data_IF_170841643960
#
_entry.id   IF_170841643960
#
_cell.length_a   1.000
_cell.length_b   1.000
_cell.length_c   1.000
_cell.angle_alpha   90.00
_cell.angle_beta   90.00
_cell.angle_gamma   90.00
#
_symmetry.space_group_name_H-M   'P 1'
#
loop_
_entity.id
_entity.type
_entity.pdbx_description
1 polymer ?
#
# COMPACT_ATOMS: atom_id res chain seq x y z
N UNK A 1 9.48 -16.20 9.67
CA UNK A 1 8.56 -15.82 8.89
C UNK A 1 9.21 -16.58 7.65
N UNK A 2 8.14 -17.32 6.96
CA UNK A 2 8.51 -18.21 5.77
C UNK A 2 7.85 -17.74 4.65
N UNK A 3 6.61 -16.98 4.38
CA UNK A 3 5.90 -16.64 2.87
C UNK A 3 4.97 -15.63 3.50
N UNK A 4 5.05 -14.38 2.46
CA UNK A 4 4.37 -13.08 2.30
C UNK A 4 3.48 -13.31 0.58
N UNK A 5 2.21 -13.35 1.06
CA UNK A 5 1.19 -13.23 -0.38
C UNK A 5 0.18 -12.19 0.04
N UNK A 6 0.01 -11.50 -0.95
CA UNK A 6 -1.42 -10.96 -1.35
C UNK A 6 -2.03 -11.62 -1.53
N UNK A 7 -3.00 -11.92 -1.40
CA UNK A 7 -4.51 -12.55 -1.17
C UNK A 7 -5.89 -11.85 -1.91
N UNK A 8 -5.97 -10.86 -1.78
CA UNK A 8 -7.01 -10.21 -2.48
C UNK A 8 -6.04 -8.52 -2.79
N UNK A 9 -6.72 -7.65 -3.66
CA UNK A 9 -7.01 -6.22 -3.55
C UNK A 9 -8.20 -5.92 -4.12
N UNK A 10 -8.80 -4.98 -3.40
CA UNK A 10 -10.06 -4.04 -3.76
C UNK A 10 -9.89 -2.77 -3.77
N UNK A 11 -10.24 -1.99 -4.92
CA UNK A 11 -10.37 -0.88 -5.29
C UNK A 11 -11.07 0.03 -4.78
N UNK A 12 -11.06 1.07 -3.88
CA UNK A 12 -11.80 1.91 -4.06
C UNK A 12 -11.55 3.40 -4.85
N UNK A 13 -12.23 4.41 -4.30
CA UNK A 13 -12.02 5.73 -4.79
C UNK A 13 -10.48 6.02 -5.67
N UNK A 14 -10.72 6.24 -6.83
CA UNK A 14 -9.46 6.49 -7.95
C UNK A 14 -10.07 7.80 -8.59
N UNK A 15 -9.17 8.84 -7.98
CA UNK A 15 -9.48 10.78 -8.26
C UNK A 15 -8.30 10.83 -9.63
N UNK A 16 -8.23 10.83 -10.71
CA UNK A 16 -7.60 11.44 -11.57
C UNK A 16 -7.56 13.19 -11.77
N UNK A 17 -6.26 13.78 -11.72
CA UNK A 17 -6.26 15.20 -11.76
C UNK A 17 -5.06 15.43 -12.77
N UNK A 18 -5.29 15.36 -13.54
CA UNK A 18 -4.47 15.67 -15.70
C UNK A 18 -3.27 15.00 -15.42
N UNK A 19 -2.10 15.03 -14.82
CA UNK A 19 -0.85 13.82 -14.56
C UNK A 19 -0.77 13.82 -12.99
N UNK A 20 -1.54 13.98 -11.98
CA UNK A 20 -1.59 13.21 -11.40
C UNK A 20 -2.71 12.56 -10.18
N UNK A 21 -2.69 11.39 -10.19
CA UNK A 21 -4.39 10.94 -9.46
C UNK A 21 -3.79 10.17 -7.77
N UNK A 22 -4.83 9.89 -7.08
CA UNK A 22 -5.22 9.47 -5.87
C UNK A 22 -5.94 8.28 -6.02
N UNK A 23 -5.52 6.56 -5.32
CA UNK A 23 -6.09 5.51 -5.81
C UNK A 23 -6.04 4.90 -4.39
N UNK A 24 -7.06 4.65 -3.52
CA UNK A 24 -7.32 3.37 -2.58
C UNK A 24 -7.45 2.32 -2.89
N UNK A 25 -6.66 1.48 -2.31
CA UNK A 25 -6.74 -0.07 -2.18
C UNK A 25 -6.96 -0.14 -0.65
N UNK A 26 -7.87 -1.57 -0.69
CA UNK A 26 -7.71 -2.25 0.15
C UNK A 26 -7.02 -3.55 -0.16
N UNK A 27 -5.41 -4.22 0.65
CA UNK A 27 -5.00 -5.13 0.41
C UNK A 27 -5.15 -6.42 1.24
N UNK A 28 -5.66 -7.20 1.28
CA UNK A 28 -5.08 -8.73 2.11
C UNK A 28 -4.31 -9.34 2.10
N UNK A 29 -3.14 -9.54 2.72
CA UNK A 29 -1.86 -9.91 2.49
C UNK A 29 -2.29 -11.41 3.72
N UNK A 30 -1.49 -12.86 3.39
CA UNK A 30 -0.86 -13.85 4.13
C UNK A 30 0.17 -13.56 4.69
N UNK A 31 0.65 -13.95 5.59
CA UNK A 31 1.95 -14.22 6.61
C UNK A 31 1.74 -15.56 6.63
N UNK A 32 2.72 -16.70 6.68
CA UNK A 32 3.07 -18.07 7.20
C UNK A 32 4.56 -17.74 8.14
N UNK A 33 4.39 -18.35 8.95
CA UNK A 33 5.26 -18.49 10.32
C UNK A 33 6.00 -19.25 9.96
N UNK A 34 7.29 -19.79 11.13
CA UNK A 34 8.16 -20.51 10.79
C UNK A 34 7.47 -22.18 11.91
N UNK A 35 6.70 -21.29 13.01
CA UNK A 35 5.76 -22.47 13.16
C UNK A 35 4.75 -22.91 12.31
N UNK A 36 4.60 -22.85 10.81
CA UNK A 36 3.65 -23.13 10.00
C UNK A 36 2.32 -22.35 10.73
N UNK A 37 2.07 -21.53 11.27
CA UNK A 37 0.65 -20.73 11.73
C UNK A 37 0.81 -19.79 10.27
N UNK A 38 -0.73 -19.69 10.28
CA UNK A 38 -0.77 -17.99 8.86
C UNK A 38 -2.07 -17.47 9.39
N UNK A 39 -1.51 -16.16 9.78
CA UNK A 39 -2.51 -14.78 10.30
C UNK A 39 -2.49 -14.10 8.16
N UNK A 40 -3.76 -13.52 8.87
CA UNK A 40 -4.12 -12.63 7.37
C UNK A 40 -4.15 -11.05 8.09
N UNK A 41 -4.24 -10.17 7.52
CA UNK A 41 -4.70 -8.61 7.60
C UNK A 41 -5.06 -8.37 6.48
N UNK A 42 -6.26 -6.79 6.83
CA UNK A 42 -6.97 -6.56 5.75
C UNK A 42 -6.20 -4.95 5.77
N UNK A 43 -5.31 -4.50 4.84
CA UNK A 43 -4.53 -2.58 5.10
C UNK A 43 -5.13 -1.82 4.14
N UNK A 44 -5.61 -0.74 4.41
CA UNK A 44 -5.64 0.13 3.47
C UNK A 44 -4.56 0.95 3.11
N UNK A 45 -4.09 1.45 1.80
CA UNK A 45 -3.23 1.66 1.16
C UNK A 45 -3.95 2.98 -0.18
N UNK A 46 -3.32 4.05 0.48
CA UNK A 46 -3.69 5.60 -0.48
C UNK A 46 -2.73 5.85 -1.17
N UNK A 47 -2.53 5.79 -2.45
CA UNK A 47 -1.37 5.79 -3.68
C UNK A 47 -1.40 7.48 -4.07
N UNK A 48 -0.27 8.16 -3.96
CA UNK A 48 -0.36 9.06 -5.00
C UNK A 48 0.09 8.64 -6.26
N UNK A 49 -0.24 9.06 -7.07
CA UNK A 49 0.22 8.63 -8.19
C UNK A 49 0.82 9.94 -9.30
N UNK A 50 1.79 9.87 -10.24
CA UNK A 50 2.44 11.06 -11.00
C UNK A 50 2.47 10.26 -12.49
N UNK A 51 1.74 10.91 -13.34
CA UNK A 51 2.13 10.12 -14.97
C UNK A 51 3.44 10.79 -15.79
N UNK A 52 4.61 10.08 -15.37
CA UNK A 52 5.74 10.63 -16.46
C UNK A 52 6.28 9.96 -17.69
N UNK A 53 6.45 10.44 -18.73
CA UNK A 53 6.48 9.55 -20.04
C UNK A 53 5.83 8.56 -20.54
N UNK A 54 4.37 9.41 -19.84
CA UNK A 54 2.89 8.46 -20.08
C UNK A 54 2.29 7.72 -19.65
N UNK A 55 3.42 6.88 -18.58
CA UNK A 55 3.14 6.73 -17.68
C UNK A 55 3.39 6.53 -16.34
N UNK A 56 2.26 5.94 -15.74
CA UNK A 56 1.73 6.35 -13.96
C UNK A 56 2.94 5.33 -13.10
N UNK A 57 3.35 6.54 -12.18
CA UNK A 57 4.67 5.46 -11.27
C UNK A 57 3.73 6.25 -9.89
N UNK A 58 3.70 5.68 -9.02
CA UNK A 58 3.40 5.67 -7.58
C UNK A 58 5.05 6.50 -6.92
N UNK A 59 4.37 7.55 -6.64
CA UNK A 59 5.03 9.02 -5.87
C UNK A 59 4.78 8.76 -4.73
N UNK A 60 4.00 8.18 -3.90
CA UNK A 60 3.73 7.76 -2.53
C UNK A 60 2.52 6.83 -2.15
N UNK A 61 2.89 5.99 -1.18
CA UNK A 61 2.38 4.96 -0.51
C UNK A 61 2.30 5.15 1.23
N UNK A 62 0.85 5.94 1.38
CA UNK A 62 0.38 5.88 3.13
C UNK A 62 -0.46 4.80 3.62
N UNK A 63 0.09 4.14 4.30
CA UNK A 63 -0.68 3.32 5.61
C UNK A 63 -1.58 4.20 6.16
N UNK A 64 -2.95 4.29 6.23
CA UNK A 64 -3.10 5.73 7.20
C UNK A 64 -3.84 4.99 8.61
N UNK A 65 -3.92 3.37 8.44
CA UNK A 65 -4.78 3.01 9.40
C UNK A 65 -3.64 1.94 10.25
N UNK A 66 -2.60 2.17 9.48
CA UNK A 66 -1.24 1.46 10.55
C UNK A 66 -0.74 2.60 11.60
N UNK A 67 -0.85 2.13 12.62
CA UNK A 67 -0.65 2.59 13.89
C UNK A 67 0.91 3.15 13.90
N UNK A 68 1.59 4.69 13.34
CA UNK A 68 2.78 4.94 13.78
C UNK A 68 3.35 4.61 14.86
N UNK A 69 4.12 3.38 14.53
CA UNK A 69 5.22 3.25 15.37
C UNK A 69 6.07 4.85 15.91
N UNK A 70 6.23 5.48 17.33
CA UNK A 70 7.06 6.51 17.12
C UNK A 70 8.30 6.54 16.63
N UNK A 71 9.05 5.07 15.98
CA UNK A 71 10.25 5.17 16.39
C UNK A 71 10.90 4.99 14.01
N UNK A 72 9.69 5.26 13.69
CA UNK A 72 10.02 5.69 12.22
C UNK A 72 9.96 6.42 11.57
N UNK A 73 11.04 7.37 10.98
CA UNK A 73 10.66 8.48 10.52
C UNK A 73 10.12 8.08 9.08
N UNK A 74 8.43 8.75 9.08
CA UNK A 74 8.58 8.64 7.34
C UNK A 74 9.37 8.53 6.57
N UNK A 75 9.65 7.85 5.87
CA UNK A 75 10.89 8.28 3.94
C UNK A 75 10.41 9.87 4.06
N UNK A 76 10.82 10.78 3.89
CA UNK A 76 11.20 11.96 3.34
C UNK A 76 11.32 11.66 1.90
N UNK A 77 9.91 12.15 1.01
CA UNK A 77 9.57 12.41 -0.53
C UNK A 77 11.20 13.54 -0.77
N UNK A 78 11.67 12.75 -2.24
CA UNK A 78 12.82 13.41 -3.01
C UNK A 78 11.75 13.21 -3.99
#
# INVERSE_FOLDING_TARGET
MTEVKLIKIEWGDIVVNGNTARATAWETWSTTFEDGTTEQSRDRHVYALVQQNGAWMVQADVHPDQQQNPGNPAAPGA
#
